data_IF_281140796952
#
_entry.id   IF_281140796952
#
_cell.length_a   1.000
_cell.length_b   1.000
_cell.length_c   1.000
_cell.angle_alpha   90.00
_cell.angle_beta   90.00
_cell.angle_gamma   90.00
#
_symmetry.space_group_name_H-M   'P 1'
#
loop_
_entity.id
_entity.type
_entity.pdbx_description
1 polymer ?
#
# COMPACT_ATOMS: atom_id res chain seq x y z
N UNK A 1 76.01 31.53 -8.78
CA UNK A 1 76.22 32.51 -8.64
C UNK A 1 74.91 33.48 -7.44
N UNK A 2 75.33 34.10 -6.43
CA UNK A 2 74.12 34.26 -5.77
C UNK A 2 73.39 35.10 -6.32
N UNK A 3 72.07 35.76 -6.18
CA UNK A 3 71.66 36.32 -4.36
C UNK A 3 69.83 35.33 -4.33
N UNK A 4 69.21 35.27 -3.53
CA UNK A 4 68.92 35.84 -2.11
C UNK A 4 68.27 37.00 -1.88
N UNK A 5 66.80 36.74 -1.51
CA UNK A 5 66.61 37.36 -0.34
C UNK A 5 64.87 36.88 0.28
N UNK A 6 65.15 36.25 1.24
CA UNK A 6 65.00 36.32 2.71
C UNK A 6 63.16 36.87 2.93
N UNK A 7 62.15 36.10 3.19
CA UNK A 7 62.20 35.82 4.89
C UNK A 7 61.31 35.15 5.31
N UNK A 8 61.20 33.95 6.11
CA UNK A 8 61.42 33.85 7.62
C UNK A 8 59.82 34.27 7.93
N UNK A 9 59.48 33.23 9.20
CA UNK A 9 58.78 32.88 10.44
C UNK A 9 58.03 32.44 10.40
N UNK A 10 58.60 31.29 10.78
CA UNK A 10 58.25 30.14 12.54
C UNK A 10 56.88 30.67 13.07
N UNK A 11 55.88 30.03 13.47
CA UNK A 11 55.51 29.31 14.55
C UNK A 11 55.22 27.76 14.62
N UNK A 12 56.00 27.33 15.83
CA UNK A 12 55.48 25.99 16.34
C UNK A 12 54.61 26.02 17.71
N UNK A 13 53.40 25.63 17.62
CA UNK A 13 52.70 25.30 19.15
C UNK A 13 52.09 24.03 19.22
N UNK A 14 52.85 22.66 19.86
CA UNK A 14 51.73 22.08 20.24
C UNK A 14 50.54 22.16 21.10
N UNK A 15 49.25 21.81 20.80
CA UNK A 15 48.62 21.76 21.28
C UNK A 15 47.73 20.42 21.75
N UNK A 16 47.93 19.71 22.87
CA UNK A 16 47.18 18.65 23.45
C UNK A 16 45.60 19.58 22.98
N UNK A 17 44.80 18.68 21.98
CA UNK A 17 43.32 18.71 22.52
C UNK A 17 43.08 17.15 22.58
N UNK A 18 42.73 16.99 24.31
CA UNK A 18 41.62 15.94 24.01
C UNK A 18 40.53 16.38 23.51
N UNK A 19 39.46 15.81 22.59
CA UNK A 19 38.52 16.38 22.00
C UNK A 19 37.40 14.89 22.40
N UNK A 20 36.35 15.35 22.73
CA UNK A 20 35.14 14.69 22.95
C UNK A 20 35.05 13.02 22.75
N UNK A 21 34.52 12.30 23.58
CA UNK A 21 34.00 11.27 23.21
C UNK A 21 32.71 12.30 22.91
N UNK A 22 32.21 12.20 21.04
CA UNK A 22 31.10 12.09 21.22
C UNK A 22 29.89 10.95 21.90
N UNK A 23 29.21 11.08 22.43
CA UNK A 23 28.29 10.64 22.75
C UNK A 23 26.69 10.58 21.68
N UNK A 24 27.65 10.51 20.77
CA UNK A 24 26.57 11.03 19.56
C UNK A 24 25.55 9.05 19.54
N UNK A 25 24.96 8.43 20.40
CA UNK A 25 23.83 7.93 20.21
C UNK A 25 22.99 8.19 18.88
N UNK A 26 23.66 8.35 17.65
CA UNK A 26 23.17 7.81 16.72
C UNK A 26 22.29 7.04 16.47
N UNK A 27 20.59 6.44 16.93
CA UNK A 27 20.00 5.65 17.21
C UNK A 27 20.11 5.11 15.38
N UNK A 28 20.98 4.43 15.34
CA UNK A 28 21.50 3.69 14.01
C UNK A 28 20.21 2.59 14.44
N UNK A 29 19.19 2.58 13.46
CA UNK A 29 18.04 1.15 13.83
C UNK A 29 18.65 0.30 13.46
N UNK A 30 19.00 -0.81 14.14
CA UNK A 30 19.59 -2.07 13.40
C UNK A 30 18.80 -2.54 12.63
N UNK A 31 19.28 -3.00 11.48
CA UNK A 31 18.04 -4.04 10.58
C UNK A 31 18.08 -5.16 11.50
N UNK A 32 16.80 -5.54 11.21
CA UNK A 32 16.90 -6.56 11.81
C UNK A 32 16.24 -8.02 10.73
N UNK A 33 16.59 -9.33 11.51
CA UNK A 33 16.13 -10.55 10.38
C UNK A 33 14.27 -10.25 9.92
N UNK A 34 13.83 -10.15 8.77
CA UNK A 34 12.34 -9.63 8.27
C UNK A 34 11.44 -10.79 9.30
N UNK A 35 12.44 -11.88 9.04
CA UNK A 35 11.30 -13.37 8.84
C UNK A 35 11.12 -13.18 10.62
N UNK A 36 12.10 -12.69 11.62
CA UNK A 36 12.00 -12.76 12.97
C UNK A 36 11.21 -11.86 13.54
N UNK A 37 10.91 -10.55 12.56
CA UNK A 37 10.36 -9.46 12.86
C UNK A 37 9.04 -9.90 12.44
N UNK A 38 8.51 -10.53 11.04
CA UNK A 38 7.16 -11.08 11.05
C UNK A 38 6.45 -11.73 11.96
N UNK A 39 7.19 -12.99 12.81
CA UNK A 39 6.92 -13.68 13.62
C UNK A 39 6.75 -13.45 14.70
N UNK A 40 7.02 -11.60 15.30
CA UNK A 40 6.71 -11.31 16.49
C UNK A 40 5.49 -10.65 16.30
N UNK A 41 5.12 -9.61 14.80
CA UNK A 41 4.34 -8.95 14.84
C UNK A 41 3.32 -9.73 14.41
N UNK A 42 3.31 -10.48 14.05
CA UNK A 42 2.00 -11.66 14.11
C UNK A 42 1.48 -12.24 15.33
N UNK A 43 2.27 -12.59 16.15
CA UNK A 43 2.16 -12.77 17.54
C UNK A 43 1.23 -11.80 18.23
N UNK A 44 1.90 -10.56 18.00
CA UNK A 44 1.20 -9.16 18.65
C UNK A 44 -0.60 -9.44 17.62
N UNK A 45 0.04 -9.10 16.91
CA UNK A 45 -1.66 -8.71 15.85
C UNK A 45 -2.42 -10.32 16.49
N UNK A 46 -2.11 -11.38 16.01
CA UNK A 46 -2.79 -12.45 17.05
C UNK A 46 -3.66 -12.16 18.44
N UNK A 47 -2.94 -11.89 18.97
CA UNK A 47 -3.08 -11.36 20.77
C UNK A 47 -3.71 -10.31 20.50
N UNK A 48 -3.60 -9.36 19.60
CA UNK A 48 -5.17 -8.18 19.99
C UNK A 48 -6.11 -8.90 19.13
N UNK A 49 -6.05 -9.55 18.29
CA UNK A 49 -7.43 -10.29 17.68
C UNK A 49 -8.30 -10.77 18.67
N UNK A 50 -7.09 -11.49 19.79
CA UNK A 50 -8.17 -12.49 20.58
C UNK A 50 -8.23 -11.91 21.55
N UNK A 51 -8.33 -10.86 21.91
CA UNK A 51 -8.54 -9.90 23.48
C UNK A 51 -9.52 -8.72 22.85
N UNK A 52 -9.45 -8.16 22.01
CA UNK A 52 -10.40 -7.13 21.26
C UNK A 52 -11.58 -7.90 20.24
N UNK A 53 -12.54 -7.03 20.70
CA UNK A 53 -13.75 -6.99 19.65
C UNK A 53 -14.25 -5.38 19.13
N UNK A 54 -14.84 -5.52 18.17
CA UNK A 54 -15.49 -4.15 17.52
C UNK A 54 -17.26 -4.17 18.05
N UNK A 55 -17.48 -2.86 18.03
CA UNK A 55 -19.10 -2.56 18.38
C UNK A 55 -19.99 -2.83 16.97
N UNK A 56 -19.96 -4.57 16.99
CA UNK A 56 -20.60 -5.20 16.59
C UNK A 56 -22.36 -4.80 16.40
N UNK A 57 -22.95 -4.72 17.79
CA UNK A 57 -24.33 -4.41 17.73
C UNK A 57 -24.55 -3.40 16.96
N UNK A 58 -23.94 -1.87 17.13
CA UNK A 58 -24.36 -0.76 16.40
C UNK A 58 -24.22 -1.00 14.87
N UNK A 59 -23.70 -2.00 13.96
CA UNK A 59 -23.68 -2.42 12.83
C UNK A 59 -24.74 -3.49 12.38
N UNK A 60 -25.44 -4.41 13.02
CA UNK A 60 -26.31 -5.35 12.90
C UNK A 60 -27.81 -4.71 13.38
N UNK A 61 -27.64 -3.67 13.69
CA UNK A 61 -29.15 -3.09 13.93
C UNK A 61 -29.42 -1.56 13.23
N UNK A 62 -28.38 -1.71 12.10
CA UNK A 62 -28.88 -0.33 11.18
C UNK A 62 -29.21 -0.78 10.27
N UNK A 63 -30.24 0.09 9.68
CA UNK A 63 -30.79 -0.08 7.53
C UNK A 63 -29.45 0.88 7.38
N UNK A 64 -29.37 0.09 5.56
CA UNK A 64 -28.40 0.92 4.79
C UNK A 64 -28.80 2.32 4.84
N UNK A 65 -27.85 3.26 4.58
CA UNK A 65 -27.45 4.60 4.51
C UNK A 65 -26.49 5.12 5.54
N UNK A 66 -26.17 5.27 6.67
CA UNK A 66 -25.61 5.44 8.03
C UNK A 66 -23.86 4.86 7.79
N UNK A 67 -23.40 5.76 7.94
CA UNK A 67 -22.01 5.68 8.58
C UNK A 67 -21.42 5.25 9.48
N UNK A 68 -20.85 4.10 9.88
CA UNK A 68 -20.73 4.26 11.64
C UNK A 68 -18.96 4.18 11.64
N UNK A 69 -18.26 4.15 12.35
CA UNK A 69 -17.14 4.35 12.69
C UNK A 69 -16.73 2.91 13.50
N UNK A 70 -16.13 2.06 12.78
CA UNK A 70 -15.14 0.80 14.01
C UNK A 70 -14.75 1.29 15.20
N UNK A 71 -15.04 0.83 16.30
CA UNK A 71 -14.85 1.12 17.14
C UNK A 71 -13.96 -0.21 17.92
N UNK A 72 -12.86 -0.37 18.27
CA UNK A 72 -12.32 -1.45 19.30
C UNK A 72 -12.39 -0.88 20.42
N UNK A 73 -12.76 -2.33 21.61
CA UNK A 73 -12.31 -2.45 23.04
C UNK A 73 -12.05 -3.56 23.38
N UNK A 74 -11.96 -3.95 24.32
CA UNK A 74 -11.28 -5.50 25.08
C UNK A 74 -12.51 -6.24 25.79
N UNK A 75 -11.92 -7.34 25.52
CA UNK A 75 -12.65 -8.45 26.19
C UNK A 75 -12.50 -8.82 27.29
N UNK A 76 -13.19 -7.70 28.43
CA UNK A 76 -13.07 -8.08 29.79
C UNK A 76 -14.26 -7.60 30.74
N UNK A 77 -14.36 -7.24 31.51
CA UNK A 77 -15.18 -7.27 32.91
C UNK A 77 -17.03 -7.24 31.91
N UNK A 78 -17.50 -5.93 31.73
CA UNK A 78 -18.97 -6.42 31.03
C UNK A 78 -18.80 -6.57 30.08
N UNK A 79 -17.53 -6.78 29.17
CA UNK A 79 -17.21 -7.23 27.59
C UNK A 79 -17.04 -8.49 26.99
N UNK A 80 -16.95 -9.51 29.04
CA UNK A 80 -16.31 -10.67 28.58
C UNK A 80 -16.94 -11.71 28.13
N UNK A 81 -18.21 -11.75 27.39
CA UNK A 81 -19.27 -12.64 26.54
C UNK A 81 -18.91 -11.93 24.69
N UNK A 82 -18.05 -10.91 24.61
CA UNK A 82 -17.92 -10.39 23.07
C UNK A 82 -17.37 -11.43 22.51
N UNK A 83 -17.68 -11.82 20.98
CA UNK A 83 -16.83 -12.20 20.45
C UNK A 83 -15.41 -11.32 20.19
N UNK A 84 -14.48 -12.47 19.78
CA UNK A 84 -13.00 -12.25 19.39
C UNK A 84 -13.04 -11.43 18.13
N UNK A 85 -12.55 -10.59 17.63
CA UNK A 85 -11.71 -10.30 16.33
C UNK A 85 -11.62 -11.65 15.26
N UNK A 86 -10.32 -12.48 16.48
CA UNK A 86 -9.96 -13.32 15.39
C UNK A 86 -11.04 -14.48 15.42
N UNK A 87 -11.93 -14.50 15.68
CA UNK A 87 -13.15 -14.99 14.84
C UNK A 87 -13.66 -14.28 13.45
N UNK A 88 -13.81 -12.98 13.44
CA UNK A 88 -14.46 -12.33 12.62
C UNK A 88 -13.54 -11.66 11.24
N UNK A 89 -12.41 -11.55 11.30
CA UNK A 89 -11.37 -11.49 10.33
C UNK A 89 -11.38 -12.59 9.67
N UNK A 90 -10.79 -12.19 8.05
CA UNK A 90 -10.38 -12.83 7.23
C UNK A 90 -9.19 -13.19 6.53
N UNK A 91 -8.43 -13.89 6.50
CA UNK A 91 -7.16 -13.61 6.54
C UNK A 91 -6.42 -13.51 4.81
N UNK A 92 -5.73 -12.43 4.40
CA UNK A 92 -5.10 -12.27 2.96
C UNK A 92 -3.46 -12.60 3.17
N UNK A 93 -3.10 -13.47 2.51
CA UNK A 93 -1.51 -13.61 2.08
C UNK A 93 -1.06 -12.76 1.03
N UNK A 94 0.02 -12.22 1.49
CA UNK A 94 0.53 -11.52 0.47
C UNK A 94 2.41 -11.86 0.40
N UNK A 95 3.00 -11.98 -0.59
CA UNK A 95 4.09 -12.34 -0.75
C UNK A 95 5.18 -11.50 -0.90
N UNK A 96 6.05 -10.74 -0.15
CA UNK A 96 7.48 -9.78 -0.29
C UNK A 96 8.74 -10.39 0.09
N UNK A 97 9.77 -10.19 -0.69
CA UNK A 97 11.05 -10.49 -0.03
C UNK A 97 11.09 -11.97 0.20
N UNK A 98 10.22 -13.27 -0.62
CA UNK A 98 10.49 -14.34 0.49
C UNK A 98 9.18 -14.66 1.15
N UNK A 99 8.82 -13.87 2.18
CA UNK A 99 7.65 -14.30 3.18
C UNK A 99 6.51 -14.26 2.63
N UNK A 100 5.91 -14.92 3.52
CA UNK A 100 4.09 -14.84 3.35
C UNK A 100 3.41 -13.94 4.25
N UNK A 101 3.61 -13.10 3.86
CA UNK A 101 2.84 -12.09 5.13
C UNK A 101 1.10 -12.38 5.14
N UNK A 102 0.73 -12.57 6.58
CA UNK A 102 -0.42 -12.55 6.37
C UNK A 102 -1.04 -10.78 7.24
N UNK A 103 -2.42 -11.15 6.11
CA UNK A 103 -2.73 -9.61 6.55
C UNK A 103 -4.19 -9.85 7.18
N UNK A 104 -4.60 -9.58 8.44
CA UNK A 104 -6.13 -9.88 8.73
C UNK A 104 -7.07 -8.50 8.48
N UNK A 105 -8.01 -9.57 8.11
CA UNK A 105 -9.21 -8.19 7.53
C UNK A 105 -10.47 -8.72 7.87
N UNK A 106 -10.77 -7.24 8.67
CA UNK A 106 -12.30 -7.38 9.38
C UNK A 106 -13.00 -7.04 8.23
N UNK A 107 -14.12 -7.47 7.58
CA UNK A 107 -14.95 -6.77 6.41
C UNK A 107 -16.58 -6.45 7.22
N UNK A 108 -16.93 -5.49 7.90
CA UNK A 108 -17.81 -4.61 8.52
C UNK A 108 -19.46 -4.54 7.88
N UNK A 109 -18.65 -4.23 6.50
CA UNK A 109 -19.98 -4.22 5.08
C UNK A 109 -18.95 -4.28 4.26
N UNK A 110 -19.68 -5.06 2.98
CA UNK A 110 -18.90 -5.19 2.10
C UNK A 110 -18.87 -3.93 0.79
N UNK A 111 -19.54 -3.60 1.26
CA UNK A 111 -20.61 -1.97 -0.13
C UNK A 111 -21.61 -2.97 -0.87
N UNK A 112 -22.10 -1.83 -1.87
CA UNK A 112 -23.26 -2.35 -2.76
C UNK A 112 -23.16 -1.54 -3.84
N UNK A 113 -22.37 -0.75 -4.36
CA UNK A 113 -21.88 0.18 -5.27
C UNK A 113 -21.09 -1.43 -6.61
N UNK A 114 -21.10 -0.78 -7.59
CA UNK A 114 -20.87 -1.67 -8.65
C UNK A 114 -19.78 -2.07 -8.49
N UNK A 115 -18.73 -1.20 -8.54
CA UNK A 115 -17.36 -1.31 -8.51
C UNK A 115 -16.66 -2.03 -7.32
N UNK A 116 -15.64 -3.02 -7.76
CA UNK A 116 -14.96 -3.62 -6.52
C UNK A 116 -13.58 -2.95 -6.95
N UNK A 117 -12.43 -2.98 -5.60
CA UNK A 117 -11.36 -2.68 -5.84
C UNK A 117 -10.71 -3.29 -5.72
N UNK A 118 -9.43 -3.36 -6.86
CA UNK A 118 -8.24 -4.26 -6.80
C UNK A 118 -7.21 -3.07 -6.09
N UNK A 119 -5.67 -3.90 -6.10
CA UNK A 119 -4.79 -3.44 -5.69
C UNK A 119 -4.04 -2.49 -6.57
N UNK A 120 -4.70 -2.43 -8.22
CA UNK A 120 -4.26 -1.69 -9.12
C UNK A 120 -4.80 -0.19 -9.25
N UNK A 121 -6.01 -0.29 -8.31
CA UNK A 121 -7.29 0.50 -8.69
C UNK A 121 -6.56 2.26 -7.77
N UNK A 122 -7.50 3.55 -8.21
CA UNK A 122 -7.87 4.47 -7.47
C UNK A 122 -8.67 4.14 -6.47
N UNK A 123 -8.77 4.62 -5.23
CA UNK A 123 -9.69 4.62 -4.20
C UNK A 123 -10.15 5.74 -3.25
N UNK A 124 -11.50 6.56 -3.44
CA UNK A 124 -11.57 7.42 -2.28
C UNK A 124 -11.90 7.07 -1.17
N UNK A 125 -11.11 7.34 0.00
CA UNK A 125 -11.47 6.44 1.37
C UNK A 125 -11.77 7.76 2.73
N UNK A 126 -12.66 7.49 3.70
CA UNK A 126 -12.34 8.22 4.88
C UNK A 126 -11.15 6.68 5.74
N UNK A 127 -10.41 7.39 6.53
CA UNK A 127 -9.63 6.05 7.14
C UNK A 127 -9.01 6.72 7.99
N UNK A 128 -8.14 6.13 9.52
CA UNK A 128 -7.89 5.90 10.49
C UNK A 128 -6.98 5.36 10.96
N UNK A 129 -5.20 5.21 10.87
CA UNK A 129 -3.97 4.89 10.85
C UNK A 129 -4.33 4.44 12.28
N UNK A 130 -3.77 3.09 13.43
CA UNK A 130 -3.51 3.63 15.03
C UNK A 130 -2.05 2.13 15.11
N UNK A 131 -1.80 2.12 16.23
CA UNK A 131 -0.68 1.39 16.45
C UNK A 131 -1.81 0.37 17.56
N UNK A 132 -1.44 -1.09 17.53
CA UNK A 132 -2.07 -2.08 18.60
C UNK A 132 -2.60 -1.58 19.95
N UNK A 133 -1.54 -0.27 20.13
CA UNK A 133 -2.15 0.48 21.94
C UNK A 133 -2.99 1.51 21.70
N UNK A 134 -3.51 1.15 20.27
CA UNK A 134 -4.67 2.71 19.81
C UNK A 134 -4.29 4.13 20.13
N UNK A 135 -3.04 3.90 19.52
CA UNK A 135 -2.77 5.48 19.74
C UNK A 135 -2.51 6.00 17.38
N UNK A 136 -3.36 7.00 17.69
CA UNK A 136 -3.49 7.31 16.19
C UNK A 136 -2.34 8.16 15.51
N UNK A 137 -1.71 7.84 14.93
CA UNK A 137 -0.79 8.05 13.82
C UNK A 137 -0.88 9.14 13.14
N UNK A 138 -2.36 8.70 12.50
CA UNK A 138 -2.81 8.92 11.43
C UNK A 138 -4.54 8.75 10.81
N UNK A 139 -4.98 10.06 10.57
CA UNK A 139 -6.43 10.15 9.77
C UNK A 139 -7.11 11.11 8.67
N UNK A 140 -8.02 10.93 8.00
CA UNK A 140 -9.07 11.63 7.50
C UNK A 140 -9.89 11.71 7.56
N UNK A 141 -11.68 12.25 7.78
CA UNK A 141 -12.82 12.24 7.45
C UNK A 141 -13.44 12.69 6.44
N UNK A 142 -12.66 13.90 5.81
CA UNK A 142 -13.07 14.45 4.80
C UNK A 142 -13.03 13.35 2.93
N UNK A 143 -12.40 12.44 3.46
CA UNK A 143 -11.90 11.38 1.97
C UNK A 143 -10.65 12.08 1.33
N UNK A 144 -9.97 11.02 0.97
CA UNK A 144 -8.83 11.20 0.07
C UNK A 144 -8.78 10.14 -0.93
N UNK A 145 -8.60 10.66 -2.10
CA UNK A 145 -7.81 9.72 -3.23
C UNK A 145 -6.63 8.89 -2.83
N UNK A 146 -6.52 8.00 -2.57
CA UNK A 146 -5.24 7.03 -2.67
C UNK A 146 -5.05 6.47 -4.54
N UNK A 147 -4.33 6.45 -4.74
CA UNK A 147 -3.67 5.90 -5.88
C UNK A 147 -3.30 4.53 -5.56
N UNK A 148 -3.59 3.28 -5.19
CA UNK A 148 -3.38 2.19 -4.38
C UNK A 148 -1.93 1.61 -4.72
N UNK A 149 -1.44 1.89 -5.86
CA UNK A 149 0.17 1.01 -6.24
C UNK A 149 0.77 2.02 -5.55
N UNK A 150 0.52 3.57 -5.45
CA UNK A 150 1.34 4.19 -4.46
C UNK A 150 1.56 4.21 -3.19
N UNK A 151 0.32 3.41 -2.35
CA UNK A 151 0.68 3.08 -1.13
C UNK A 151 1.41 1.41 -0.32
N UNK A 152 1.57 2.09 0.93
CA UNK A 152 1.58 0.39 1.35
C UNK A 152 1.17 -0.64 0.81
N UNK A 153 1.74 -1.76 0.61
CA UNK A 153 1.16 -2.87 0.09
C UNK A 153 0.15 -3.35 0.77
N UNK A 154 0.10 -3.30 2.10
CA UNK A 154 -0.58 -4.21 3.19
C UNK A 154 -2.14 -3.37 3.07
N UNK A 155 -1.94 -1.80 3.02
CA UNK A 155 -3.14 -1.05 2.70
C UNK A 155 -3.72 -1.36 1.48
N UNK A 156 -3.10 -1.68 0.36
CA UNK A 156 -3.99 -1.50 -0.91
C UNK A 156 -4.40 -3.20 -0.76
N UNK A 157 -3.56 -4.01 -0.56
CA UNK A 157 -4.12 -5.00 0.04
C UNK A 157 -5.35 -5.44 0.52
N UNK A 158 -5.30 -4.76 1.79
CA UNK A 158 -6.42 -4.61 2.61
C UNK A 158 -7.77 -4.13 2.30
N UNK A 159 -7.39 -2.96 1.13
CA UNK A 159 -8.64 -2.59 0.54
C UNK A 159 -9.13 -3.16 -0.64
N UNK A 160 -8.51 -4.04 -0.58
CA UNK A 160 -8.83 -4.91 -2.09
C UNK A 160 -9.72 -5.44 -2.32
N UNK A 161 -11.17 -5.94 -3.09
CA UNK A 161 -12.15 -6.78 -2.82
C UNK A 161 -13.66 -5.84 -2.36
N UNK A 162 -13.19 -4.68 -1.65
CA UNK A 162 -14.11 -4.15 -1.33
C UNK A 162 -15.11 -2.88 -2.55
N UNK A 163 -16.36 -3.14 -2.37
CA UNK A 163 -17.26 -2.49 -2.95
C UNK A 163 -17.50 -0.95 -2.38
N UNK A 164 -17.55 0.04 -3.67
CA UNK A 164 -17.67 1.55 -3.14
C UNK A 164 -19.00 1.72 -3.21
N UNK A 165 -19.64 2.97 -2.71
CA UNK A 165 -20.77 3.44 -2.41
C UNK A 165 -21.86 3.25 -3.73
N UNK A 166 -23.35 2.98 -3.36
CA UNK A 166 -24.03 2.54 -4.69
C UNK A 166 -24.70 3.98 -5.09
N UNK A 167 -24.60 5.05 -3.89
CA UNK A 167 -24.83 6.80 -4.12
C UNK A 167 -23.79 7.65 -3.50
N UNK A 168 -23.98 9.00 -4.47
CA UNK A 168 -23.06 9.99 -3.75
C UNK A 168 -24.33 11.06 -3.70
N UNK A 169 -24.36 12.28 -3.15
CA UNK A 169 -25.00 13.40 -2.66
C UNK A 169 -24.34 14.27 -2.19
N UNK A 170 -24.18 15.45 -3.14
CA UNK A 170 -23.86 16.64 -2.42
C UNK A 170 -24.77 17.67 -1.58
N UNK A 171 -24.33 17.73 -0.49
CA UNK A 171 -25.24 18.61 0.78
C UNK A 171 -25.55 19.58 0.50
N UNK A 172 -24.60 20.30 -0.45
CA UNK A 172 -24.89 21.91 -0.50
C UNK A 172 -23.59 23.07 0.47
N UNK A 173 -23.34 22.02 1.05
CA UNK A 173 -22.02 23.00 1.74
C UNK A 173 -20.97 22.68 1.40
N UNK A 174 -20.63 21.94 0.25
CA UNK A 174 -19.39 21.66 -0.24
C UNK A 174 -19.00 20.10 0.15
N UNK A 175 -19.68 19.22 1.00
CA UNK A 175 -19.31 18.30 1.34
C UNK A 175 -20.06 17.06 0.79
N UNK A 176 -19.61 15.82 0.54
CA UNK A 176 -20.55 14.87 -0.61
C UNK A 176 -20.89 13.54 0.81
N UNK A 177 -22.59 13.31 0.83
CA UNK A 177 -22.65 12.13 1.56
C UNK A 177 -22.53 11.21 0.54
N UNK A 178 -22.32 9.79 1.15
CA UNK A 178 -22.52 8.33 0.30
C UNK A 178 -22.99 7.96 1.59
N UNK A 179 -23.49 6.55 0.71
CA UNK A 179 -24.59 5.48 0.89
C UNK A 179 -24.13 4.01 0.62
N UNK A 180 -24.25 2.87 1.72
CA UNK A 180 -23.78 2.20 1.43
C UNK A 180 -22.28 1.35 0.67
N UNK A 181 -21.26 2.32 1.10
CA UNK A 181 -20.08 2.22 0.94
C UNK A 181 -19.17 0.85 1.56
N UNK A 182 -18.13 0.27 1.12
CA UNK A 182 -17.42 -0.56 2.03
C UNK A 182 -16.89 -0.34 3.18
N UNK A 183 -17.20 -0.82 4.39
CA UNK A 183 -16.28 -0.24 5.67
C UNK A 183 -15.82 -1.65 6.29
N UNK A 184 -14.41 -1.53 6.91
CA UNK A 184 -13.84 -2.60 7.36
C UNK A 184 -12.17 -2.20 8.21
N UNK A 185 -12.06 -3.04 8.35
CA UNK A 185 -10.64 -2.52 9.05
C UNK A 185 -9.35 -3.61 8.66
N UNK A 186 -8.17 -3.29 8.81
CA UNK A 186 -6.96 -4.35 8.05
C UNK A 186 -5.77 -4.36 9.33
N UNK A 187 -5.32 -5.00 9.97
CA UNK A 187 -4.24 -5.16 11.05
C UNK A 187 -3.13 -5.80 10.15
N UNK A 188 -1.94 -5.20 9.95
CA UNK A 188 -0.94 -5.42 9.10
C UNK A 188 0.34 -5.44 10.01
N UNK A 189 1.37 -6.79 9.75
CA UNK A 189 2.51 -6.76 10.13
C UNK A 189 3.65 -5.75 9.00
N UNK A 190 4.85 -5.12 10.07
CA UNK A 190 5.53 -4.17 9.61
C UNK A 190 6.11 -4.48 8.47
N UNK A 191 6.06 -5.14 8.34
CA UNK A 191 6.70 -5.60 6.85
C UNK A 191 6.25 -5.45 5.78
N UNK A 192 4.68 -5.42 5.23
CA UNK A 192 4.13 -5.09 4.41
C UNK A 192 3.50 -3.43 4.62
N UNK A 193 4.30 -2.80 5.60
CA UNK A 193 3.79 -1.51 6.20
C UNK A 193 4.71 -0.83 6.07
N UNK A 194 5.72 0.05 7.05
CA UNK A 194 6.88 0.76 7.49
C UNK A 194 8.27 0.19 7.40
N UNK A 195 7.78 -1.05 7.95
CA UNK A 195 9.33 -1.76 8.67
C UNK A 195 9.91 -1.22 9.49
N UNK A 196 11.07 -0.97 9.48
CA UNK A 196 12.02 -0.52 9.99
C UNK A 196 12.15 1.36 9.39
N UNK A 197 11.73 1.59 8.64
CA UNK A 197 11.29 3.18 7.95
C UNK A 197 10.13 3.93 9.02
N UNK A 198 10.93 4.57 10.18
CA UNK A 198 10.43 5.24 11.55
C UNK A 198 9.83 6.57 10.43
N UNK A 199 8.20 6.59 10.77
CA UNK A 199 7.51 7.63 10.07
C UNK A 199 7.04 8.79 11.50
N UNK A 200 6.85 9.66 11.46
CA UNK A 200 6.06 10.66 12.51
C UNK A 200 4.47 9.75 13.30
N UNK A 201 5.05 8.94 14.80
CA UNK A 201 4.08 8.87 14.91
C UNK A 201 4.11 7.01 14.59
N UNK A 202 4.92 6.79 14.18
CA UNK A 202 4.74 5.24 13.72
C UNK A 202 6.54 4.75 14.07
N UNK A 203 6.78 4.06 15.55
CA UNK A 203 8.43 3.78 15.94
C UNK A 203 8.58 2.40 14.40
N UNK A 204 9.49 2.30 14.52
CA UNK A 204 10.14 1.19 13.44
C UNK A 204 9.44 -0.04 14.01
N UNK A 205 9.44 -1.38 13.36
CA UNK A 205 8.58 -2.44 13.45
C UNK A 205 7.53 -2.39 14.58
N UNK A 206 6.52 -1.71 13.93
CA UNK A 206 5.56 -1.39 14.00
C UNK A 206 4.14 -2.04 13.48
N UNK A 207 3.59 -2.94 13.88
CA UNK A 207 2.06 -3.51 13.20
C UNK A 207 1.07 -2.09 13.36
N UNK A 208 0.44 -2.08 12.56
CA UNK A 208 -0.74 -1.08 11.93
C UNK A 208 -2.09 -2.02 11.93
N UNK A 209 -2.90 -0.83 12.58
CA UNK A 209 -4.44 -1.14 12.35
C UNK A 209 -4.75 0.10 11.19
N UNK A 210 -5.43 -0.25 9.71
CA UNK A 210 -6.41 0.93 9.44
C UNK A 210 -7.36 0.40 9.72
N UNK A 211 -8.67 1.58 10.04
CA UNK A 211 -9.70 1.40 9.62
C UNK A 211 -10.29 2.28 8.51
N UNK A 212 -11.50 1.94 7.75
CA UNK A 212 -11.56 2.48 6.13
C UNK A 212 -13.10 2.57 6.12
N UNK A 213 -13.24 3.49 5.39
CA UNK A 213 -14.71 3.27 4.46
C UNK A 213 -14.56 3.68 3.16
N UNK A 214 -14.98 3.23 2.31
CA UNK A 214 -14.56 2.86 0.79
C UNK A 214 -15.55 3.90 0.06
N UNK A 215 -15.01 4.74 -0.45
CA UNK A 215 -16.62 5.89 -1.27
C UNK A 215 -16.36 5.78 -2.24
N UNK A 216 -15.68 5.26 -3.17
CA UNK A 216 -15.63 5.82 -4.41
C UNK A 216 -14.24 4.52 -4.99
N UNK A 217 -14.65 3.82 -5.98
CA UNK A 217 -13.70 2.99 -6.94
C UNK A 217 -13.43 3.53 -8.27
N UNK A 218 -12.00 4.03 -8.81
CA UNK A 218 -11.76 4.29 -10.50
C UNK A 218 -10.68 3.21 -10.61
N UNK A 219 -11.68 2.45 -11.31
CA UNK A 219 -10.83 1.40 -11.93
C UNK A 219 -9.78 2.45 -13.24
N UNK A 220 -8.45 1.93 -12.85
CA UNK A 220 -7.07 2.47 -13.90
C UNK A 220 -6.92 1.68 -14.75
N UNK A 221 -6.74 2.71 -15.86
CA UNK A 221 -5.44 2.87 -16.66
C UNK A 221 -4.58 4.09 -16.96
N UNK A 222 -3.50 3.87 -16.15
CA UNK A 222 -2.99 5.06 -15.55
C UNK A 222 -2.15 5.97 -16.96
N UNK A 223 -1.51 5.46 -17.63
CA UNK A 223 -0.92 5.64 -18.79
C UNK A 223 -1.76 6.15 -19.80
N UNK A 224 -3.13 5.69 -19.82
CA UNK A 224 -4.04 5.37 -20.76
C UNK A 224 -4.13 5.21 -22.34
N UNK A 225 -3.52 3.86 -22.37
CA UNK A 225 -2.86 2.82 -23.43
C UNK A 225 -4.14 1.67 -23.71
N UNK A 226 -5.12 1.99 -23.05
CA UNK A 226 -6.49 0.90 -23.22
C UNK A 226 -6.31 0.06 -22.25
N UNK A 227 -5.29 -0.61 -21.59
CA UNK A 227 -5.14 -1.82 -20.78
C UNK A 227 -5.07 -1.54 -19.58
N UNK A 228 -5.84 -2.48 -18.68
CA UNK A 228 -6.41 -2.01 -17.64
C UNK A 228 -4.86 -2.38 -16.47
N UNK A 229 -4.53 -1.26 -15.47
CA UNK A 229 -3.34 -1.90 -14.82
C UNK A 229 -3.07 -2.63 -13.84
N UNK A 230 -5.03 -3.09 -13.86
CA UNK A 230 -4.35 -5.06 -12.98
C UNK A 230 -4.22 -6.20 -13.80
N UNK A 231 -4.21 -5.74 -15.07
CA UNK A 231 -3.28 -6.61 -16.35
C UNK A 231 -1.54 -6.23 -16.55
N UNK A 232 -1.40 -5.19 -15.92
CA UNK A 232 0.26 -5.03 -15.89
C UNK A 232 1.10 -5.26 -14.94
N UNK A 233 0.49 -6.15 -14.30
CA UNK A 233 1.03 -7.14 -13.49
C UNK A 233 1.52 -8.39 -13.98
N UNK A 234 2.53 -8.24 -14.62
CA UNK A 234 3.00 -9.92 -15.42
C UNK A 234 3.46 -11.10 -15.27
N UNK A 235 3.49 -10.90 -13.36
CA UNK A 235 4.65 -11.93 -12.88
C UNK A 235 3.44 -12.51 -11.82
N UNK A 236 2.26 -11.79 -11.52
CA UNK A 236 1.16 -11.92 -11.22
C UNK A 236 1.31 -11.98 -9.48
N UNK A 237 2.21 -11.44 -8.91
CA UNK A 237 2.37 -10.94 -7.50
C UNK A 237 1.82 -9.64 -6.96
N UNK A 238 1.25 -9.22 -7.00
CA UNK A 238 -0.05 -7.87 -6.78
C UNK A 238 1.46 -7.12 -6.38
N UNK A 239 1.55 -6.68 -7.02
CA UNK A 239 3.24 -5.14 -7.23
C UNK A 239 3.23 -5.01 -8.45
N UNK A 240 2.56 -3.68 -8.82
CA UNK A 240 2.81 -3.00 -10.21
C UNK A 240 3.82 -2.41 -9.86
N UNK A 241 4.78 -2.21 -9.01
CA UNK A 241 6.22 -1.02 -8.45
C UNK A 241 7.06 -2.33 -8.06
N UNK A 242 7.08 -3.78 -9.17
CA UNK A 242 7.78 -4.28 -9.14
C UNK A 242 9.14 -4.01 -8.61
N UNK A 243 10.52 -4.16 -7.99
CA UNK A 243 11.72 -3.42 -7.35
C UNK A 243 12.93 -4.07 -8.86
N UNK A 244 12.03 -5.03 -8.91
CA UNK A 244 13.43 -6.35 -10.20
C UNK A 244 12.71 -5.99 -11.44
N UNK A 245 12.23 -4.97 -11.83
CA UNK A 245 11.96 -4.72 -13.38
C UNK A 245 11.32 -5.88 -13.96
N UNK A 246 9.84 -6.87 -13.23
CA UNK A 246 9.32 -7.58 -13.91
C UNK A 246 8.36 -7.29 -14.38
N UNK A 247 7.75 -5.97 -14.19
CA UNK A 247 6.85 -5.66 -14.76
C UNK A 247 7.03 -3.97 -15.73
N UNK A 248 8.37 -3.90 -15.82
CA UNK A 248 9.18 -3.17 -17.15
C UNK A 248 9.44 -3.85 -18.05
N UNK A 249 9.03 -4.25 -19.16
CA UNK A 249 9.29 -5.16 -20.47
C UNK A 249 10.58 -4.19 -21.17
N UNK A 250 10.76 -3.14 -21.52
CA UNK A 250 11.76 -2.61 -22.09
C UNK A 250 13.08 -2.13 -21.12
N UNK A 251 12.68 -2.09 -20.07
CA UNK A 251 13.88 -1.82 -18.68
C UNK A 251 14.43 -0.27 -18.82
N UNK A 252 13.16 0.74 -18.82
CA UNK A 252 13.57 1.83 -18.73
C UNK A 252 13.60 2.75 -17.21
N UNK A 253 12.70 1.79 -16.54
CA UNK A 253 12.23 2.58 -15.54
C UNK A 253 11.03 2.62 -14.98
N UNK A 254 10.24 2.51 -16.17
CA UNK A 254 8.85 2.98 -16.02
C UNK A 254 8.09 1.77 -16.42
N UNK A 255 7.68 1.33 -15.39
CA UNK A 255 6.54 -0.18 -15.10
C UNK A 255 5.46 0.09 -16.23
N UNK A 256 5.09 -0.86 -17.05
CA UNK A 256 4.38 -1.05 -17.86
C UNK A 256 2.86 -0.55 -17.96
N UNK A 257 2.53 -0.14 -16.59
CA UNK A 257 1.13 0.68 -15.92
C UNK A 257 1.46 2.24 -16.11
N UNK A 258 2.62 2.75 -16.12
CA UNK A 258 2.59 3.93 -16.54
C UNK A 258 3.52 4.24 -17.74
N UNK A 259 3.80 2.96 -18.80
CA UNK A 259 4.79 3.82 -19.45
C UNK A 259 3.12 3.31 -20.71
N UNK A 260 3.19 3.89 -21.90
CA UNK A 260 2.60 4.29 -23.16
C UNK A 260 2.70 3.26 -23.97
N UNK A 261 3.99 2.55 -23.87
CA UNK A 261 4.92 2.02 -25.42
C UNK A 261 5.90 1.02 -24.47
N UNK A 262 5.12 -0.13 -23.68
CA UNK A 262 5.62 -1.07 -22.82
C UNK A 262 6.97 -1.55 -23.37
N UNK A 263 7.56 -2.14 -24.33
CA UNK A 263 8.01 -2.93 -25.00
C UNK A 263 9.43 -1.89 -25.63
N UNK A 264 8.84 -0.96 -25.74
CA UNK A 264 10.13 0.41 -26.09
C UNK A 264 10.57 0.46 -27.16
N UNK A 265 9.78 -0.05 -28.50
CA UNK A 265 9.87 -0.33 -29.89
C UNK A 265 9.81 0.83 -30.70
N UNK A 266 8.46 2.34 -29.80
CA UNK A 266 8.40 3.01 -30.39
C UNK A 266 7.02 3.42 -31.11
N UNK A 267 6.40 2.32 -31.08
CA UNK A 267 4.83 2.20 -31.47
C UNK A 267 4.20 2.00 -30.22
N UNK A 268 3.23 2.75 -29.72
CA UNK A 268 2.32 3.36 -28.51
C UNK A 268 1.31 1.56 -28.59
N UNK A 269 1.48 1.45 -27.21
CA UNK A 269 0.94 0.22 -26.82
C UNK A 269 -1.20 0.00 -27.43
N UNK A 270 -1.58 1.44 -26.96
CA UNK A 270 -2.61 1.39 -28.09
C UNK A 270 -2.77 0.96 -29.36
N UNK A 271 -2.07 1.40 -29.93
CA UNK A 271 -1.86 1.21 -31.64
C UNK A 271 -1.41 -0.33 -31.52
N UNK A 272 -0.90 -0.65 -31.28
CA UNK A 272 -0.34 -2.37 -31.68
C UNK A 272 -1.70 -3.57 -31.12
N UNK A 273 -3.05 -2.68 -31.00
CA UNK A 273 -3.95 -3.74 -31.08
C UNK A 273 -3.94 -4.51 -30.00
N UNK A 274 -3.64 -4.04 -28.57
CA UNK A 274 -3.15 -4.70 -27.21
C UNK A 274 -4.54 -5.24 -26.83
N UNK A 275 -5.81 -4.44 -27.18
CA UNK A 275 -6.90 -5.00 -26.53
C UNK A 275 -8.15 -4.42 -27.34
N UNK A 276 -8.12 -5.61 -28.80
CA UNK A 276 -8.81 -5.72 -29.75
C UNK A 276 -10.67 -5.48 -29.24
N UNK A 277 -11.20 -6.28 -28.55
CA UNK A 277 -12.40 -5.50 -27.93
C UNK A 277 -12.30 -4.38 -27.24
N UNK A 278 -11.99 -3.89 -26.39
CA UNK A 278 -12.42 -2.43 -25.59
C UNK A 278 -12.27 -2.63 -24.14
N UNK A 279 -12.11 -3.79 -23.82
CA UNK A 279 -12.89 -4.16 -22.23
C UNK A 279 -11.89 -4.00 -21.27
N UNK A 280 -10.55 -3.25 -21.57
CA UNK A 280 -9.36 -3.14 -20.95
C UNK A 280 -8.76 -4.50 -20.66
N UNK A 281 -8.88 -5.64 -21.13
CA UNK A 281 -8.21 -6.81 -20.36
C UNK A 281 -7.12 -7.49 -21.79
N UNK A 282 -6.04 -7.49 -22.08
CA UNK A 282 -5.20 -8.05 -23.06
C UNK A 282 -4.81 -9.47 -23.71
N UNK A 283 -6.19 -10.12 -22.95
CA UNK A 283 -6.26 -11.42 -23.13
C UNK A 283 -6.48 -11.81 -24.77
N UNK A 284 -7.00 -11.30 -25.44
CA UNK A 284 -7.08 -11.37 -27.01
C UNK A 284 -6.31 -10.21 -27.80
N UNK A 285 -4.83 -9.83 -27.16
CA UNK A 285 -3.88 -9.12 -27.65
C UNK A 285 -3.68 -9.49 -29.05
N UNK A 286 -3.28 -8.90 -29.94
CA UNK A 286 -2.35 -9.38 -31.12
C UNK A 286 -1.28 -9.58 -30.98
N UNK A 287 -0.83 -10.74 -31.27
CA UNK A 287 0.56 -11.79 -31.73
C UNK A 287 0.86 -11.92 -33.36
N UNK A 288 1.21 -10.92 -33.96
CA UNK A 288 1.57 -10.90 -35.31
C UNK A 288 2.63 -12.44 -36.00
N UNK A 289 3.68 -12.63 -34.80
CA UNK A 289 4.80 -13.87 -35.66
C UNK A 289 4.14 -14.91 -35.29
N UNK A 290 3.34 -15.31 -33.63
CA UNK A 290 2.79 -16.43 -32.93
C UNK A 290 3.94 -16.86 -31.96
N UNK A 291 4.41 -16.28 -31.61
CA UNK A 291 5.40 -16.66 -30.77
C UNK A 291 5.29 -16.74 -29.14
N UNK A 292 3.77 -16.15 -29.45
CA UNK A 292 3.13 -16.49 -27.55
C UNK A 292 3.14 -14.95 -26.80
N UNK A 293 4.10 -14.13 -26.98
CA UNK A 293 4.41 -12.78 -26.77
C UNK A 293 3.66 -11.68 -27.92
N UNK A 294 2.49 -10.81 -27.11
CA UNK A 294 1.61 -9.99 -27.28
C UNK A 294 2.82 -8.77 -28.36
N UNK A 295 2.22 -8.41 -29.17
CA UNK A 295 3.08 -7.40 -30.30
C UNK A 295 3.40 -5.88 -29.02
N UNK A 296 2.45 -5.43 -28.00
CA UNK A 296 2.67 -4.69 -27.34
C UNK A 296 3.91 -4.58 -25.87
N UNK A 297 4.00 -6.05 -25.99
CA UNK A 297 5.38 -6.75 -24.91
C UNK A 297 6.74 -7.20 -25.88
N UNK A 298 6.25 -7.23 -27.30
CA UNK A 298 7.09 -7.78 -28.27
C UNK A 298 8.16 -6.68 -28.90
N UNK A 299 9.66 -6.63 -28.08
CA UNK A 299 10.30 -5.66 -28.91
C UNK A 299 10.86 -6.35 -30.02
N UNK A 300 10.53 -5.77 -31.52
CA UNK A 300 10.45 -6.60 -32.52
C UNK A 300 12.11 -6.68 -32.90
N UNK A 301 13.19 -6.19 -32.21
CA UNK A 301 14.19 -6.13 -32.83
C UNK A 301 14.86 -7.82 -32.61
N UNK A 302 14.18 -9.17 -32.99
CA UNK A 302 14.69 -10.41 -32.54
C UNK A 302 13.85 -10.62 -34.37
N UNK A 303 14.65 -10.60 -35.17
CA UNK A 303 14.25 -10.98 -36.63
C UNK A 303 14.93 -12.17 -37.04
#
# INVERSE_FOLDING_TARGET
>A
MNYLKNFVCIIAIAGFLMSCGSDDDDLTIEIRDPQEVYDEDLAEINAYLRTHFYNQDDFQNTPDGDDFEIVFDTIAGTNADRTPLSEQVITRTLRRNDIDYQIFVLNVRQGSGVRQATYADSTLVNYEGTLLNGNVFDSNTNSVWFDLPATIDGFATGVSGFNDATTSTANGDGTVSFTNGGIGAMFLPSGVGYFNSTQVGIPAYSPLIFKFQLRRVRITDHDGDGILSIFEDLNEDDDLRSANLADDTDRDRINNYRDADDDGDGIPTKDENADPNGDGNPNDALDTDGDGIPDYLDNRTEV
#
